data_IF_757040578513
#
_entry.id   IF_757040578513
#
_cell.length_a   1.000
_cell.length_b   1.000
_cell.length_c   1.000
_cell.angle_alpha   90.00
_cell.angle_beta   90.00
_cell.angle_gamma   90.00
#
_symmetry.space_group_name_H-M   'P 1'
#
loop_
_entity.id
_entity.type
_entity.pdbx_description
1 polymer ?
#
# COMPACT_ATOMS: atom_id res chain seq x y z
N UNK A 1 19.56 0.75 -31.35
CA UNK A 1 18.55 -0.62 -30.78
C UNK A 1 17.79 -0.17 -29.72
N UNK A 2 16.77 -0.49 -29.53
CA UNK A 2 15.84 -0.12 -28.09
C UNK A 2 15.89 -1.58 -27.62
N UNK A 3 16.51 -1.52 -26.48
CA UNK A 3 16.15 -2.93 -25.63
C UNK A 3 14.65 -2.57 -24.71
N UNK A 4 13.79 -3.46 -25.80
CA UNK A 4 12.75 -3.60 -24.95
C UNK A 4 13.03 -4.24 -23.65
N UNK A 5 12.80 -3.17 -22.36
CA UNK A 5 13.10 -4.14 -21.51
C UNK A 5 12.13 -5.03 -20.86
N UNK A 6 12.47 -5.89 -20.82
CA UNK A 6 11.27 -7.26 -20.57
C UNK A 6 10.64 -7.24 -19.47
N UNK A 7 9.08 -6.43 -19.75
CA UNK A 7 8.14 -6.50 -18.94
C UNK A 7 7.76 -7.63 -17.38
N UNK A 8 8.72 -7.29 -16.19
CA UNK A 8 8.60 -7.64 -14.50
C UNK A 8 7.21 -8.25 -15.05
N UNK A 9 7.34 -10.17 -14.37
CA UNK A 9 5.83 -10.89 -14.07
C UNK A 9 5.38 -10.41 -12.97
N UNK A 10 3.88 -10.01 -13.09
CA UNK A 10 3.04 -9.82 -12.20
C UNK A 10 3.53 -10.69 -10.73
N UNK A 11 3.76 -9.99 -9.60
CA UNK A 11 4.53 -11.06 -8.55
C UNK A 11 2.96 -12.36 -7.93
N UNK A 12 3.58 -13.09 -7.90
CA UNK A 12 2.36 -14.22 -6.82
C UNK A 12 2.58 -13.23 -5.37
N UNK A 13 1.36 -12.83 -5.28
CA UNK A 13 1.34 -12.45 -3.86
C UNK A 13 0.53 -12.90 -2.63
N UNK A 14 0.07 -13.47 -1.57
CA UNK A 14 -0.72 -13.85 -1.21
C UNK A 14 -1.34 -13.14 0.31
N UNK A 15 -1.88 -12.99 1.24
CA UNK A 15 -2.46 -12.48 1.96
C UNK A 15 -1.79 -12.82 3.56
N UNK A 16 -0.69 -13.74 3.27
CA UNK A 16 0.19 -14.39 4.29
C UNK A 16 1.27 -13.40 4.47
N UNK A 17 1.95 -12.94 5.79
CA UNK A 17 2.58 -11.48 6.16
C UNK A 17 3.69 -12.30 7.29
N UNK A 18 3.40 -13.05 8.17
CA UNK A 18 4.04 -13.47 9.29
C UNK A 18 4.66 -12.07 10.09
N UNK A 19 3.68 -11.09 10.54
CA UNK A 19 4.03 -9.82 10.47
C UNK A 19 2.95 -9.45 11.99
N UNK A 20 3.50 -9.22 13.19
CA UNK A 20 2.37 -8.85 14.11
C UNK A 20 1.51 -7.73 14.00
N UNK A 21 0.47 -7.84 14.78
CA UNK A 21 -0.63 -6.73 14.36
C UNK A 21 0.11 -5.21 14.08
N UNK A 22 1.02 -4.96 15.00
CA UNK A 22 2.09 -3.73 15.16
C UNK A 22 2.64 -3.35 14.11
N UNK A 23 3.31 -4.40 13.68
CA UNK A 23 4.63 -4.70 12.60
C UNK A 23 3.41 -4.03 11.36
N UNK A 24 2.32 -5.14 11.04
CA UNK A 24 1.69 -4.83 9.93
C UNK A 24 0.92 -3.35 9.97
N UNK A 25 0.59 -2.76 10.87
CA UNK A 25 -0.33 -1.34 10.77
C UNK A 25 1.37 -0.50 10.57
N UNK A 26 2.48 -0.48 11.51
CA UNK A 26 3.92 0.27 10.59
C UNK A 26 3.80 -0.04 9.25
N UNK A 27 4.07 -1.41 8.54
CA UNK A 27 4.73 -1.55 7.13
C UNK A 27 3.72 -0.94 5.78
N UNK A 28 2.25 -0.71 6.98
CA UNK A 28 0.70 -0.66 5.98
C UNK A 28 0.93 1.43 5.83
N UNK A 29 1.08 1.77 6.68
CA UNK A 29 1.28 2.75 7.20
C UNK A 29 2.42 4.07 6.01
N UNK A 30 3.96 3.05 6.37
CA UNK A 30 4.63 3.48 5.79
C UNK A 30 4.39 3.38 4.22
N UNK A 31 3.95 1.88 3.84
CA UNK A 31 4.03 1.66 2.14
C UNK A 31 2.82 2.69 1.46
N UNK A 32 1.44 2.92 2.40
CA UNK A 32 1.01 4.05 2.06
C UNK A 32 1.27 5.16 1.73
N UNK A 33 2.31 5.60 2.61
CA UNK A 33 3.25 7.10 1.99
C UNK A 33 4.30 6.98 1.19
N UNK A 34 4.69 6.09 1.13
CA UNK A 34 5.69 5.86 -0.13
C UNK A 34 4.81 5.72 -1.52
N UNK A 35 3.71 5.13 -1.77
CA UNK A 35 3.25 4.79 -2.83
C UNK A 35 2.05 6.03 -3.16
N UNK A 36 0.97 5.32 -2.24
CA UNK A 36 -0.74 5.56 -2.49
C UNK A 36 -0.73 7.66 -2.34
N UNK A 37 -0.18 7.66 -0.98
CA UNK A 37 -0.32 9.09 -1.03
C UNK A 37 0.80 10.23 -1.93
N UNK A 38 1.95 10.31 -2.16
CA UNK A 38 2.28 10.69 -3.21
C UNK A 38 1.79 10.81 -4.68
N UNK A 39 0.83 9.98 -5.17
CA UNK A 39 0.26 9.53 -5.99
C UNK A 39 -1.47 10.14 -6.44
N UNK A 40 -1.93 10.33 -4.91
CA UNK A 40 -2.99 10.93 -5.07
C UNK A 40 -3.05 12.16 -4.86
N UNK A 41 -1.61 12.58 -4.13
CA UNK A 41 -1.24 13.95 -3.45
C UNK A 41 -2.09 14.25 -2.29
N UNK A 42 -2.34 13.71 -1.45
CA UNK A 42 -3.43 13.65 0.02
C UNK A 42 -2.81 12.17 0.80
N UNK A 43 -2.83 12.39 2.24
CA UNK A 43 -2.55 11.26 3.34
C UNK A 43 -3.57 10.56 3.10
N UNK A 44 -3.66 9.27 2.85
CA UNK A 44 -4.43 8.33 3.02
C UNK A 44 -4.67 8.03 4.89
N UNK A 45 -5.81 7.25 4.99
CA UNK A 45 -6.00 6.58 6.43
C UNK A 45 -4.41 6.24 6.87
N UNK A 46 -4.75 6.10 8.41
CA UNK A 46 -2.95 6.05 8.65
C UNK A 46 -3.43 5.12 9.89
N UNK A 47 -2.60 3.65 10.38
CA UNK A 47 -3.28 2.66 11.87
C UNK A 47 -2.21 3.15 12.85
N UNK A 48 -1.16 3.78 12.82
CA UNK A 48 -0.19 4.49 13.73
C UNK A 48 -0.31 5.90 13.89
N UNK A 49 0.25 6.74 14.83
CA UNK A 49 0.27 7.63 15.53
C UNK A 49 1.91 7.99 14.81
N UNK A 50 2.34 7.25 13.33
CA UNK A 50 3.31 7.69 12.54
C UNK A 50 3.07 9.49 11.99
N UNK A 51 3.74 10.09 12.56
CA UNK A 51 4.04 11.44 12.24
C UNK A 51 5.26 11.29 11.29
N UNK A 52 5.20 10.23 9.85
CA UNK A 52 6.62 10.66 8.94
C UNK A 52 6.47 12.11 8.40
N UNK A 53 7.07 12.87 8.53
CA UNK A 53 7.10 13.97 7.81
C UNK A 53 7.99 13.75 6.65
N UNK A 54 7.15 13.43 5.47
CA UNK A 54 8.08 12.85 3.76
C UNK A 54 8.03 14.88 3.03
N UNK A 55 9.01 15.20 3.18
CA UNK A 55 9.53 16.88 2.18
C UNK A 55 8.65 16.76 0.87
N UNK A 56 8.07 17.25 0.77
CA UNK A 56 7.38 17.58 -0.83
C UNK A 56 8.14 17.08 -2.48
N UNK A 57 9.28 17.78 -2.06
CA UNK A 57 10.63 17.23 -3.00
C UNK A 57 10.55 15.90 -3.27
N UNK A 58 10.55 15.16 -1.80
CA UNK A 58 10.56 13.47 -1.55
C UNK A 58 9.29 12.95 -2.20
N UNK A 59 8.23 13.57 -1.97
CA UNK A 59 6.57 13.15 -2.25
C UNK A 59 6.48 12.99 -3.62
N UNK A 60 7.24 14.29 -4.76
CA UNK A 60 7.68 14.24 -5.86
C UNK A 60 8.51 13.05 -6.88
N UNK A 61 9.22 12.76 -6.19
CA UNK A 61 10.02 11.80 -6.27
C UNK A 61 9.25 10.23 -6.14
N UNK A 62 8.35 10.00 -5.08
CA UNK A 62 7.88 9.08 -4.93
C UNK A 62 6.58 8.82 -6.17
N UNK A 63 6.06 9.96 -6.30
CA UNK A 63 5.34 10.50 -7.52
C UNK A 63 5.82 9.71 -9.00
N UNK A 64 6.86 10.42 -9.34
CA UNK A 64 8.12 10.49 -10.31
C UNK A 64 8.17 8.27 -10.75
N UNK A 65 8.34 7.50 -9.39
CA UNK A 65 8.80 6.78 -9.11
C UNK A 65 7.37 5.22 -9.72
N UNK A 66 6.50 6.07 -9.04
CA UNK A 66 4.77 5.27 -9.31
C UNK A 66 4.32 5.16 -10.74
N UNK A 67 4.55 6.58 -11.38
CA UNK A 67 4.65 7.12 -12.79
C UNK A 67 5.02 6.27 -13.79
N UNK A 68 6.69 5.89 -13.38
CA UNK A 68 8.02 4.76 -14.11
C UNK A 68 7.40 3.86 -13.88
N UNK A 69 6.89 3.08 -12.90
CA UNK A 69 6.38 2.24 -12.29
C UNK A 69 5.22 1.54 -13.52
N UNK A 70 4.68 2.60 -13.57
CA UNK A 70 3.04 1.86 -14.48
C UNK A 70 3.78 1.91 -15.80
N UNK A 71 5.09 2.79 -16.31
CA UNK A 71 5.32 2.17 -17.78
C UNK A 71 6.09 0.80 -18.01
N UNK A 72 6.70 0.87 -17.05
CA UNK A 72 7.71 -0.61 -17.03
C UNK A 72 7.34 -1.54 -15.97
N UNK A 73 6.70 -1.90 -15.61
CA UNK A 73 6.61 -2.88 -14.41
C UNK A 73 7.17 -3.71 -13.71
N UNK A 74 8.27 -2.64 -13.30
CA UNK A 74 9.26 -3.20 -13.17
C UNK A 74 9.35 -3.64 -10.97
N UNK A 75 9.15 -4.03 -10.32
CA UNK A 75 9.16 -4.15 -8.92
C UNK A 75 9.95 -3.82 -8.25
N UNK A 76 10.94 -4.63 -8.56
CA UNK A 76 12.32 -3.99 -7.90
C UNK A 76 13.03 -3.46 -8.02
N UNK A 77 12.92 -2.37 -9.03
CA UNK A 77 13.58 -1.19 -9.38
C UNK A 77 12.84 -0.09 -8.57
N UNK A 78 11.11 -0.31 -8.52
CA UNK A 78 10.25 0.52 -7.77
C UNK A 78 10.94 0.15 -6.40
N UNK A 79 10.60 -0.70 -5.71
CA UNK A 79 10.77 -1.08 -4.43
C UNK A 79 12.61 -0.86 -4.11
N UNK A 80 13.55 -0.23 -4.76
CA UNK A 80 14.77 -0.35 -4.19
C UNK A 80 14.27 1.41 -3.94
N UNK A 81 14.01 1.91 -5.29
CA UNK A 81 14.24 3.30 -5.25
C UNK A 81 12.70 3.95 -4.27
N UNK A 82 11.72 3.36 -3.92
CA UNK A 82 10.96 3.84 -2.88
C UNK A 82 11.62 3.84 -1.41
N UNK A 83 12.53 2.64 -1.38
CA UNK A 83 12.87 2.35 0.42
C UNK A 83 14.78 3.05 0.18
N UNK A 84 15.11 3.83 -0.92
CA UNK A 84 16.51 4.08 -1.00
C UNK A 84 16.88 5.02 0.35
N UNK A 85 15.92 6.17 0.73
CA UNK A 85 16.06 6.98 1.74
C UNK A 85 16.55 6.68 3.10
N UNK A 86 17.30 5.95 3.84
CA UNK A 86 17.28 5.66 5.01
C UNK A 86 16.78 6.77 6.30
N UNK A 87 16.42 8.14 6.00
CA UNK A 87 15.93 8.92 6.74
C UNK A 87 14.29 8.56 6.74
N UNK A 88 13.71 7.94 5.80
CA UNK A 88 12.20 7.50 5.68
C UNK A 88 11.90 6.56 6.11
N UNK A 89 12.46 4.95 5.34
CA UNK A 89 12.76 3.97 5.64
C UNK A 89 14.18 3.47 5.97
N UNK A 90 13.35 3.00 7.62
CA UNK A 90 14.61 2.42 8.61
C UNK A 90 14.99 1.10 7.89
N UNK A 91 16.42 1.00 7.88
CA UNK A 91 16.96 -0.35 7.58
C UNK A 91 16.71 -1.63 7.68
N UNK A 92 15.63 -1.78 9.12
CA UNK A 92 15.25 -2.57 9.02
C UNK A 92 14.45 -3.36 8.12
N UNK A 93 13.48 -2.31 8.06
CA UNK A 93 12.64 -2.32 6.73
C UNK A 93 12.76 -2.32 5.44
N UNK A 94 13.68 -1.73 4.73
CA UNK A 94 14.21 -1.80 3.62
C UNK A 94 14.70 -3.50 3.52
N UNK A 95 15.30 -3.97 4.05
CA UNK A 95 15.59 -5.34 3.71
C UNK A 95 15.07 -5.85 3.89
N UNK A 96 14.03 -6.28 4.93
CA UNK A 96 12.97 -6.81 5.26
C UNK A 96 11.95 -7.55 3.92
N UNK A 97 12.30 -8.89 3.63
CA UNK A 97 11.40 -9.41 2.62
C UNK A 97 9.67 -9.38 3.12
N UNK A 98 9.02 -9.28 4.08
CA UNK A 98 7.66 -9.23 4.63
C UNK A 98 7.11 -7.71 3.74
N UNK A 99 8.18 -6.84 4.06
CA UNK A 99 7.61 -5.32 3.69
C UNK A 99 8.29 -5.18 2.02
N UNK A 100 8.64 -5.96 1.29
CA UNK A 100 8.93 -5.96 0.19
C UNK A 100 7.87 -6.57 -0.24
N UNK A 101 7.54 -8.12 0.18
CA UNK A 101 5.97 -8.25 -0.54
C UNK A 101 4.91 -7.30 -0.02
N UNK A 102 4.85 -6.63 1.04
CA UNK A 102 4.15 -5.69 1.30
C UNK A 102 3.82 -4.00 0.67
N UNK A 103 5.04 -3.51 0.37
CA UNK A 103 4.94 -2.85 -1.10
C UNK A 103 4.36 -3.13 -2.49
N UNK A 104 4.57 -4.30 -2.55
CA UNK A 104 4.65 -5.05 -3.83
C UNK A 104 3.07 -4.65 -3.99
N UNK A 105 2.32 -5.48 -3.04
CA UNK A 105 1.21 -5.16 -2.64
C UNK A 105 0.24 -4.12 -3.34
N UNK A 106 0.83 -2.80 -2.82
CA UNK A 106 0.82 -1.45 -3.20
C UNK A 106 0.71 -1.10 -4.47
N UNK A 107 2.13 -1.88 -4.90
CA UNK A 107 2.27 -1.54 -6.67
C UNK A 107 1.19 -1.91 -7.67
N UNK A 108 0.53 -3.50 -7.05
CA UNK A 108 -0.23 -4.09 -7.89
C UNK A 108 -1.14 -2.88 -8.36
N UNK A 109 -1.53 -1.84 -7.45
CA UNK A 109 -2.87 -0.89 -7.33
C UNK A 109 -2.18 0.23 -9.04
N UNK A 110 -0.95 0.16 -9.59
CA UNK A 110 -0.75 0.85 -10.34
C UNK A 110 -0.40 0.19 -11.37
N UNK A 111 -0.11 -1.41 -11.36
CA UNK A 111 0.23 -2.53 -12.24
C UNK A 111 -1.66 -2.06 -13.57
N UNK A 112 -1.97 -2.24 -14.38
CA UNK A 112 -2.89 -2.27 -15.71
C UNK A 112 -3.18 -3.45 -15.68
N UNK A 113 -2.23 -4.63 -15.67
CA UNK A 113 -2.60 -6.08 -15.22
C UNK A 113 -3.55 -6.50 -14.43
N UNK A 114 -3.61 -5.70 -13.07
CA UNK A 114 -4.42 -6.34 -12.17
C UNK A 114 -5.69 -5.88 -12.13
N UNK A 115 -6.27 -5.45 -13.55
CA UNK A 115 -7.74 -5.17 -13.24
C UNK A 115 -8.63 -4.56 -12.65
N UNK A 116 -7.57 -3.52 -12.05
CA UNK A 116 -7.92 -2.47 -11.00
C UNK A 116 -7.21 -1.73 -11.13
N UNK A 117 -7.71 -0.40 -10.19
CA UNK A 117 -7.26 0.84 -10.07
C UNK A 117 -7.63 1.60 -9.07
N UNK A 118 -6.82 2.48 -8.04
CA UNK A 118 -6.74 3.10 -6.95
C UNK A 118 -7.16 4.92 -7.70
N UNK A 119 -8.00 5.66 -6.88
CA UNK A 119 -8.30 6.72 -7.39
C UNK A 119 -9.34 7.62 -6.33
N UNK A 120 -8.79 8.79 -6.10
CA UNK A 120 -9.85 9.89 -5.20
C UNK A 120 -11.03 9.45 -4.90
N UNK A 121 -11.66 9.46 -3.71
CA UNK A 121 -13.00 9.02 -3.40
C UNK A 121 -13.41 9.97 -2.72
N UNK A 122 -14.46 10.96 -2.87
CA UNK A 122 -14.93 12.50 -2.06
C UNK A 122 -15.92 12.17 -1.42
N UNK A 123 -16.99 10.92 -1.31
CA UNK A 123 -18.05 10.09 -0.91
C UNK A 123 -18.71 10.65 0.35
N UNK A 124 -17.38 10.29 1.14
CA UNK A 124 -18.08 10.00 2.39
C UNK A 124 -17.77 11.01 3.43
N UNK A 125 -18.95 11.73 4.07
CA UNK A 125 -18.59 12.86 4.95
C UNK A 125 -17.09 12.43 6.08
N UNK A 126 -17.45 11.11 6.62
CA UNK A 126 -16.88 10.19 8.12
C UNK A 126 -14.98 10.64 7.42
N UNK A 127 -14.91 10.87 6.30
CA UNK A 127 -13.22 10.65 6.08
C UNK A 127 -12.78 12.07 5.45
N UNK A 128 -13.61 13.42 5.96
CA UNK A 128 -13.49 14.89 5.63
C UNK A 128 -13.81 14.71 3.83
N UNK A 129 -14.46 14.13 3.17
CA UNK A 129 -14.27 13.79 1.61
C UNK A 129 -13.38 13.97 0.85
N UNK A 130 -12.39 12.88 1.99
CA UNK A 130 -10.91 12.94 0.96
C UNK A 130 -10.56 11.41 1.50
N UNK A 131 -11.17 10.68 0.70
CA UNK A 131 -10.58 8.65 0.34
C UNK A 131 -10.18 8.67 -0.49
N UNK A 132 -10.01 7.29 -0.77
CA UNK A 132 -9.28 6.30 -1.46
C UNK A 132 -10.32 5.47 -2.27
N UNK A 133 -10.68 5.00 -3.45
CA UNK A 133 -11.70 3.89 -3.46
C UNK A 133 -10.59 2.60 -4.82
N UNK A 134 -11.24 1.79 -4.97
CA UNK A 134 -10.65 0.77 -5.47
C UNK A 134 -11.86 1.11 -7.18
N UNK A 135 -11.32 0.80 -8.19
CA UNK A 135 -12.06 1.12 -9.24
C UNK A 135 -11.78 -0.04 -10.33
N UNK A 136 -12.72 -0.76 -11.09
CA UNK A 136 -12.47 -1.76 -11.73
C UNK A 136 -11.99 -1.53 -13.17
N UNK A 137 -10.74 -1.82 -14.01
CA UNK A 137 -10.37 -1.65 -15.26
C UNK A 137 -11.00 -2.40 -16.11
N UNK A 138 -11.42 -3.73 -16.20
CA UNK A 138 -12.04 -4.71 -16.77
C UNK A 138 -13.34 -5.03 -15.97
N UNK A 139 -13.87 -5.96 -16.89
CA UNK A 139 -15.64 -6.91 -16.48
C UNK A 139 -14.76 -8.01 -16.00
N UNK A 140 -15.22 -8.18 -14.76
CA UNK A 140 -15.32 -9.47 -13.59
C UNK A 140 -16.71 -10.19 -13.76
N UNK A 141 -16.44 -11.57 -13.78
CA UNK A 141 -17.67 -12.63 -14.10
C UNK A 141 -18.01 -12.55 -12.58
N UNK A 142 -19.61 -13.26 -12.53
CA UNK A 142 -19.56 -13.81 -11.39
C UNK A 142 -19.01 -15.21 -10.64
N UNK A 143 -18.48 -14.98 -9.24
CA UNK A 143 -17.67 -16.26 -9.03
C UNK A 143 -15.96 -15.87 -9.46
N UNK A 144 -15.44 -15.02 -10.54
CA UNK A 144 -13.84 -14.34 -10.55
C UNK A 144 -13.80 -14.22 -9.26
N UNK A 145 -12.12 -14.81 -9.14
CA UNK A 145 -11.35 -14.08 -7.85
C UNK A 145 -10.50 -13.02 -8.65
N UNK A 146 -10.36 -11.44 -8.00
CA UNK A 146 -9.04 -10.08 -7.89
C UNK A 146 -7.90 -10.90 -7.41
N UNK A 147 -7.35 -11.68 -7.69
CA UNK A 147 -6.14 -12.32 -6.98
C UNK A 147 -5.28 -11.24 -6.78
N UNK A 148 -5.28 -10.11 -7.31
CA UNK A 148 -4.15 -8.91 -7.08
C UNK A 148 -4.91 -7.76 -6.09
N UNK A 149 -6.07 -7.95 -5.82
CA UNK A 149 -6.73 -7.14 -4.74
C UNK A 149 -6.30 -7.99 -3.15
N UNK A 150 -5.27 -7.91 -2.89
CA UNK A 150 -4.68 -8.74 -1.10
C UNK A 150 -5.03 -8.18 -0.32
N UNK A 151 -5.63 -8.02 0.87
CA UNK A 151 -5.65 -7.60 2.14
C UNK A 151 -4.85 -8.58 3.22
N UNK A 152 -4.31 -7.99 3.83
CA UNK A 152 -3.54 -8.35 5.47
C UNK A 152 -4.34 -8.62 5.90
N UNK A 153 -3.53 -10.06 7.33
CA UNK A 153 -5.07 -10.27 7.85
C UNK A 153 -3.94 -10.18 9.40
N UNK A 154 -3.90 -9.55 10.40
CA UNK A 154 -3.28 -9.66 11.38
C UNK A 154 -4.27 -10.34 13.12
N UNK A 155 -3.88 -11.04 13.49
CA UNK A 155 -5.22 -11.22 14.38
C UNK A 155 -4.35 -10.40 15.81
N UNK A 156 -5.51 -9.48 16.56
CA UNK A 156 -5.35 -8.60 17.82
C UNK A 156 -5.74 -9.93 18.68
N UNK A 157 -5.08 -9.82 20.13
CA UNK A 157 -5.70 -10.47 21.22
C UNK A 157 -6.34 -9.34 22.04
N UNK A 158 -7.46 -10.06 22.61
CA UNK A 158 -8.36 -9.07 23.26
C UNK A 158 -7.53 -7.75 24.26
N UNK A 159 -6.45 -8.00 24.93
CA UNK A 159 -5.65 -7.25 25.70
C UNK A 159 -5.12 -5.70 24.85
N UNK A 160 -4.74 -6.21 23.55
CA UNK A 160 -4.20 -5.85 22.43
C UNK A 160 -5.26 -4.90 22.13
N UNK A 161 -6.29 -5.25 21.51
CA UNK A 161 -7.48 -4.68 21.36
C UNK A 161 -7.78 -3.82 21.87
N UNK A 162 -8.23 -4.07 23.40
CA UNK A 162 -8.05 -2.89 24.16
C UNK A 162 -6.56 -1.40 23.97
N UNK A 163 -5.92 -1.64 23.49
CA UNK A 163 -5.01 -0.63 23.67
C UNK A 163 -4.95 -0.13 22.59
N UNK A 164 -5.31 -0.43 21.52
CA UNK A 164 -5.51 -0.52 19.89
C UNK A 164 -6.86 0.56 19.79
N UNK A 165 -7.76 -0.24 20.32
CA UNK A 165 -8.93 1.09 20.54
C UNK A 165 -9.15 2.17 21.29
N UNK A 166 -8.36 1.90 22.03
CA UNK A 166 -7.93 3.31 22.89
C UNK A 166 -7.58 4.43 22.62
N UNK A 167 -7.18 4.07 21.22
CA UNK A 167 -7.22 5.72 19.81
C UNK A 167 -7.68 5.95 19.20
N UNK A 168 -8.88 5.66 19.47
CA UNK A 168 -10.48 6.34 18.95
C UNK A 168 -10.57 6.65 17.96
N UNK A 169 -9.72 6.53 16.89
CA UNK A 169 -10.24 7.23 15.55
C UNK A 169 -9.96 5.84 14.08
N UNK A 170 -9.40 4.73 14.61
CA UNK A 170 -8.54 4.11 13.80
C UNK A 170 -9.63 2.62 13.36
N UNK A 171 -11.24 2.47 13.16
CA UNK A 171 -11.83 1.79 13.47
C UNK A 171 -12.19 1.14 11.99
N UNK A 172 -11.55 1.76 10.76
CA UNK A 172 -12.38 1.55 9.17
C UNK A 172 -12.12 0.14 9.27
N UNK A 173 -11.11 -0.32 9.55
CA UNK A 173 -10.65 -1.46 8.73
C UNK A 173 -10.30 -2.73 9.60
N UNK A 174 -11.41 -2.47 11.07
CA UNK A 174 -11.28 -3.94 11.93
C UNK A 174 -12.49 -4.60 11.49
N UNK A 175 -12.44 -5.96 11.84
CA UNK A 175 -12.89 -6.93 11.50
C UNK A 175 -13.18 -7.81 12.46
N UNK A 176 -14.61 -8.19 13.10
CA UNK A 176 -15.20 -8.92 14.16
C UNK A 176 -15.55 -9.84 13.40
N UNK A 177 -14.87 -11.51 13.89
CA UNK A 177 -15.46 -12.53 13.61
C UNK A 177 -16.82 -12.91 14.45
N UNK A 178 -17.62 -13.02 14.24
CA UNK A 178 -18.61 -13.61 15.31
C UNK A 178 -18.77 -15.42 14.88
#
# INVERSE_FOLDING_TARGET
MNAIKKKGAVPNITGSHQMTWKELAEADDLASSLTVDPYLGFTTHKMTDMKLRIPDRIKRKFRDIICNFQQHKCYDTAYRQLTADSNIVRRSWSVDPRFKEHVNRYLLLFDDRSGIEIRPCWRYASENHMGAAIFATKDWTKGSRISTLVGCIAELKHHEEAAFLKHHKMTFQLCILL
#
